data_IF_454208766667
#
_entry.id   IF_454208766667
#
_cell.length_a   1.000
_cell.length_b   1.000
_cell.length_c   1.000
_cell.angle_alpha   90.00
_cell.angle_beta   90.00
_cell.angle_gamma   90.00
#
_symmetry.space_group_name_H-M   'P 1'
#
loop_
_entity.id
_entity.type
_entity.pdbx_description
1 polymer ?
#
# COMPACT_ATOMS: atom_id res chain seq x y z
N UNK A 1 -15.57 -6.57 -42.48
CA UNK A 1 -14.35 -6.42 -42.10
C UNK A 1 -13.90 -5.23 -41.06
N UNK A 2 -13.17 -5.71 -40.21
CA UNK A 2 -12.28 -4.42 -39.80
C UNK A 2 -10.50 -4.55 -39.26
N UNK A 3 -10.53 -3.52 -40.31
CA UNK A 3 -8.55 -3.57 -40.39
C UNK A 3 -8.02 -2.82 -39.44
N UNK A 4 -7.12 -3.51 -38.64
CA UNK A 4 -6.27 -3.05 -37.46
C UNK A 4 -5.21 -2.19 -38.38
N UNK A 5 -4.90 -0.71 -37.70
CA UNK A 5 -4.32 -0.23 -37.91
C UNK A 5 -2.91 0.30 -36.90
N UNK A 6 -2.64 -0.78 -35.72
CA UNK A 6 -1.78 -0.52 -34.79
C UNK A 6 -1.66 -1.82 -34.13
N UNK A 7 -0.72 -1.63 -33.20
CA UNK A 7 -0.32 -2.93 -32.26
C UNK A 7 -1.08 -3.26 -31.24
N UNK A 8 -1.12 -4.28 -30.84
CA UNK A 8 -1.76 -4.97 -29.64
C UNK A 8 -0.59 -5.47 -28.75
N UNK A 9 -0.96 -4.76 -27.50
CA UNK A 9 0.28 -5.05 -26.33
C UNK A 9 -0.39 -5.88 -25.38
N UNK A 10 -0.08 -7.15 -25.12
CA UNK A 10 -0.75 -8.32 -24.68
C UNK A 10 0.48 -8.07 -23.43
N UNK A 11 -0.47 -7.83 -21.90
CA UNK A 11 0.43 -8.42 -20.46
C UNK A 11 0.12 -9.84 -20.60
N UNK A 12 0.75 -10.71 -20.06
CA UNK A 12 0.71 -11.54 -19.67
C UNK A 12 1.44 -11.75 -18.42
N UNK A 13 0.42 -12.64 -16.96
CA UNK A 13 0.96 -12.43 -15.94
C UNK A 13 0.76 -14.05 -15.38
N UNK A 14 1.83 -14.18 -14.85
CA UNK A 14 2.06 -15.62 -14.21
C UNK A 14 2.41 -15.22 -12.62
N UNK A 15 2.18 -16.26 -11.82
CA UNK A 15 1.86 -16.69 -10.93
C UNK A 15 3.89 -16.06 -10.24
N UNK A 16 5.01 -16.60 -11.28
CA UNK A 16 6.65 -16.05 -11.07
C UNK A 16 7.08 -15.40 -11.99
N UNK A 17 5.97 -14.14 -12.33
CA UNK A 17 6.24 -12.97 -13.18
C UNK A 17 5.44 -12.59 -14.31
N UNK A 18 5.52 -11.43 -15.05
CA UNK A 18 4.57 -11.40 -16.20
C UNK A 18 5.52 -10.98 -17.10
N UNK A 19 5.45 -10.85 -18.38
CA UNK A 19 5.67 -9.87 -19.34
C UNK A 19 4.65 -9.42 -20.26
N UNK A 20 5.32 -8.13 -21.19
CA UNK A 20 4.88 -7.78 -22.54
C UNK A 20 4.71 -8.01 -23.74
N UNK A 21 4.20 -8.38 -24.56
CA UNK A 21 4.33 -8.73 -26.21
C UNK A 21 3.24 -7.98 -26.57
N UNK A 22 4.12 -7.44 -27.85
CA UNK A 22 3.42 -6.13 -28.60
C UNK A 22 3.34 -7.15 -29.90
N UNK A 23 2.05 -7.44 -30.49
CA UNK A 23 1.65 -7.84 -31.99
C UNK A 23 1.52 -6.64 -32.55
N UNK A 24 2.26 -6.51 -33.66
CA UNK A 24 1.80 -5.82 -34.88
C UNK A 24 0.70 -6.83 -35.47
N UNK A 25 -0.55 -5.71 -35.72
CA UNK A 25 -1.90 -6.36 -36.00
C UNK A 25 -1.90 -4.93 -37.17
N UNK A 26 -1.19 -4.03 -37.59
CA UNK A 26 -1.32 -3.70 -38.53
C UNK A 26 -1.18 -4.60 -40.21
N UNK A 27 -2.84 -3.76 -40.72
CA UNK A 27 -3.00 -4.22 -42.01
C UNK A 27 -3.53 -5.89 -41.95
N UNK A 28 -4.17 -6.28 -41.35
CA UNK A 28 -5.15 -7.77 -40.25
C UNK A 28 -6.32 -7.23 -40.31
N UNK A 29 -7.49 -8.01 -40.81
CA UNK A 29 -8.41 -7.99 -40.67
C UNK A 29 -9.26 -8.94 -39.91
N UNK A 30 -10.00 -8.80 -38.87
CA UNK A 30 -11.04 -9.56 -38.61
C UNK A 30 -12.09 -9.72 -39.21
N UNK A 31 -13.15 -10.94 -39.70
CA UNK A 31 -14.14 -11.25 -40.47
C UNK A 31 -15.52 -11.19 -39.09
N UNK A 32 -16.28 -11.32 -38.98
CA UNK A 32 -17.67 -11.01 -38.67
C UNK A 32 -17.34 -13.19 -37.90
N UNK A 33 -17.56 -13.37 -36.80
CA UNK A 33 -17.54 -14.75 -36.35
C UNK A 33 -16.37 -15.45 -36.35
N UNK A 34 -15.04 -14.71 -36.93
CA UNK A 34 -13.80 -15.27 -36.40
C UNK A 34 -13.12 -14.67 -35.57
N UNK A 35 -12.06 -15.44 -34.96
CA UNK A 35 -11.03 -15.80 -34.11
C UNK A 35 -9.82 -15.64 -34.89
N UNK A 36 -9.24 -14.41 -34.34
CA UNK A 36 -7.93 -14.17 -35.00
C UNK A 36 -6.80 -14.75 -33.34
N UNK A 37 -6.08 -15.73 -34.22
CA UNK A 37 -5.37 -16.77 -33.27
C UNK A 37 -3.91 -16.01 -33.61
N UNK A 38 -3.20 -15.77 -32.32
CA UNK A 38 -1.37 -15.48 -32.61
C UNK A 38 -0.89 -16.43 -31.71
N UNK A 39 0.14 -16.87 -32.03
CA UNK A 39 1.16 -17.75 -31.42
C UNK A 39 2.17 -16.95 -30.78
N UNK A 40 2.38 -16.76 -29.55
CA UNK A 40 3.31 -16.14 -28.79
C UNK A 40 4.27 -16.89 -28.44
N UNK A 41 5.64 -16.83 -29.63
CA UNK A 41 6.70 -17.09 -29.26
C UNK A 41 7.63 -16.34 -28.35
N UNK A 42 8.70 -17.10 -28.00
CA UNK A 42 9.67 -16.28 -27.41
C UNK A 42 9.36 -14.83 -26.73
N UNK A 43 8.53 -15.14 -25.78
CA UNK A 43 7.87 -13.97 -24.86
C UNK A 43 9.65 -13.95 -24.01
N UNK A 44 9.66 -12.38 -23.99
CA UNK A 44 10.61 -12.07 -23.32
C UNK A 44 10.38 -11.98 -21.45
N UNK A 45 9.95 -12.96 -20.94
CA UNK A 45 10.21 -12.76 -19.49
C UNK A 45 11.15 -11.89 -18.72
N UNK A 46 11.57 -10.75 -18.84
CA UNK A 46 12.35 -9.88 -18.59
C UNK A 46 11.51 -9.43 -16.90
N UNK A 47 11.83 -10.16 -16.25
CA UNK A 47 11.73 -9.50 -14.69
C UNK A 47 10.57 -8.63 -14.53
N UNK A 48 9.72 -9.04 -14.78
CA UNK A 48 8.30 -8.04 -14.39
C UNK A 48 7.77 -8.87 -12.84
N UNK A 49 8.86 -9.49 -12.01
CA UNK A 49 8.59 -10.12 -11.30
C UNK A 49 7.52 -9.69 -10.23
N UNK A 50 7.69 -8.72 -9.82
CA UNK A 50 7.24 -7.90 -9.09
C UNK A 50 5.90 -6.75 -9.08
N UNK A 51 5.36 -6.05 -10.55
CA UNK A 51 4.84 -5.31 -10.62
C UNK A 51 3.05 -5.23 -10.26
N UNK A 52 2.36 -6.58 -11.08
CA UNK A 52 1.35 -6.56 -10.60
C UNK A 52 0.58 -7.77 -10.15
N UNK A 53 1.16 -8.52 -9.41
CA UNK A 53 0.75 -9.49 -9.12
C UNK A 53 0.29 -9.49 -7.60
N UNK A 54 1.08 -8.83 -6.63
CA UNK A 54 1.44 -8.77 -5.12
C UNK A 54 1.44 -7.18 -4.89
N UNK A 55 0.28 -7.06 -4.07
CA UNK A 55 -0.43 -5.96 -3.05
C UNK A 55 -0.41 -6.12 -1.96
N UNK A 56 0.08 -5.68 -0.98
CA UNK A 56 -0.08 -5.88 -0.03
C UNK A 56 -1.70 -5.29 0.72
N UNK A 57 -2.36 -4.89 -0.40
CA UNK A 57 -3.84 -4.21 0.34
C UNK A 57 -4.64 -4.76 -1.14
N UNK A 58 -5.20 -5.38 -0.55
CA UNK A 58 -6.69 -5.85 -0.83
C UNK A 58 -8.04 -5.28 -1.22
N UNK A 59 -8.51 -4.79 -2.24
CA UNK A 59 -10.41 -4.22 -2.48
C UNK A 59 -10.78 -4.69 -2.67
N UNK A 60 -12.20 -4.82 -1.75
CA UNK A 60 -13.12 -5.98 -1.64
C UNK A 60 -14.73 -4.45 -1.80
N UNK A 61 -15.24 -4.82 -2.83
CA UNK A 61 -16.53 -4.39 -2.70
C UNK A 61 -17.22 -4.61 -1.28
N UNK A 62 -17.88 -3.39 -1.41
CA UNK A 62 -18.97 -3.69 0.20
C UNK A 62 -20.27 -4.80 -0.01
N UNK A 63 -20.93 -5.27 0.60
CA UNK A 63 -21.55 -6.39 0.52
C UNK A 63 -21.06 -8.00 -0.04
N UNK A 64 -19.63 -7.98 -0.37
CA UNK A 64 -18.56 -9.33 -0.90
C UNK A 64 -18.74 -9.77 0.52
N UNK A 65 -19.02 -10.81 0.75
CA UNK A 65 -18.55 -11.98 1.61
C UNK A 65 -17.72 -12.58 2.15
N UNK A 66 -16.36 -12.80 0.81
CA UNK A 66 -15.39 -13.54 0.98
C UNK A 66 -14.31 -13.04 -0.01
N UNK A 67 -13.09 -13.18 0.64
CA UNK A 67 -12.15 -12.93 -0.56
C UNK A 67 -10.86 -13.84 -0.42
N UNK A 68 -10.83 -14.23 -1.63
CA UNK A 68 -9.57 -14.86 -2.10
C UNK A 68 -7.62 -14.50 -1.86
N UNK A 69 -6.90 -14.27 -1.29
CA UNK A 69 -5.84 -13.90 -1.45
C UNK A 69 -4.48 -14.37 -2.12
N UNK A 70 -3.76 -14.29 -2.72
CA UNK A 70 -2.62 -14.96 -3.31
C UNK A 70 -1.35 -15.16 -2.57
N UNK A 71 -1.11 -15.51 -1.90
CA UNK A 71 0.34 -15.39 -0.61
C UNK A 71 1.64 -16.11 -0.79
N UNK A 72 1.46 -17.47 -1.91
CA UNK A 72 2.59 -17.39 -2.74
C UNK A 72 3.41 -16.63 -3.42
N UNK A 73 3.49 -15.65 -4.15
CA UNK A 73 4.13 -14.74 -4.46
C UNK A 73 5.25 -13.96 -3.94
N UNK A 74 5.14 -13.87 -2.41
CA UNK A 74 5.47 -13.63 -1.61
C UNK A 74 6.74 -14.30 -0.58
N UNK A 75 6.90 -15.48 -0.86
CA UNK A 75 7.89 -17.10 -0.74
C UNK A 75 8.65 -17.07 -1.89
N UNK A 76 8.52 -17.14 -2.92
CA UNK A 76 8.82 -17.94 -4.03
C UNK A 76 10.43 -16.52 -4.62
N UNK A 77 10.08 -15.30 -4.07
CA UNK A 77 10.96 -14.56 -4.74
C UNK A 77 12.20 -14.38 -4.60
N UNK A 78 12.93 -14.04 -5.57
CA UNK A 78 14.20 -13.65 -5.51
C UNK A 78 14.66 -12.61 -5.10
N UNK A 79 16.20 -12.84 -4.85
CA UNK A 79 16.73 -11.94 -4.13
C UNK A 79 17.09 -10.14 -4.39
N UNK A 80 16.42 -10.09 -5.57
CA UNK A 80 16.43 -8.34 -6.26
C UNK A 80 16.18 -7.33 -4.83
N UNK A 81 15.69 -7.77 -3.94
CA UNK A 81 14.88 -6.74 -2.72
C UNK A 81 15.64 -7.63 -1.51
N UNK A 82 16.73 -8.51 -1.80
CA UNK A 82 17.22 -9.18 -0.63
C UNK A 82 17.93 -8.15 0.68
N UNK A 83 17.15 -7.58 1.56
CA UNK A 83 17.09 -7.15 2.80
C UNK A 83 17.31 -8.33 3.05
N UNK A 84 18.06 -8.92 3.50
CA UNK A 84 18.31 -9.69 4.61
C UNK A 84 17.75 -10.46 5.25
N UNK A 85 17.82 -11.92 4.62
CA UNK A 85 17.40 -12.94 4.79
C UNK A 85 16.01 -13.84 4.94
N UNK A 86 15.32 -13.00 3.96
CA UNK A 86 13.94 -14.09 3.87
C UNK A 86 14.88 -15.06 2.24
N UNK A 87 15.85 -15.94 2.91
CA UNK A 87 16.65 -16.66 1.81
C UNK A 87 15.45 -17.29 1.01
N UNK A 88 16.27 -17.51 -0.27
CA UNK A 88 15.57 -18.83 -1.05
C UNK A 88 15.58 -19.91 -0.79
N UNK A 89 16.16 -20.29 0.18
CA UNK A 89 16.67 -21.25 0.81
C UNK A 89 14.76 -21.69 2.01
N UNK A 90 14.61 -20.37 2.70
CA UNK A 90 13.45 -20.36 3.56
C UNK A 90 12.19 -20.52 2.70
N UNK A 91 12.05 -21.62 2.28
CA UNK A 91 10.80 -21.67 1.12
C UNK A 91 9.65 -22.44 2.19
N UNK A 92 9.28 -21.32 3.32
CA UNK A 92 8.23 -21.56 4.25
C UNK A 92 7.28 -21.45 3.20
N UNK A 93 6.27 -22.20 3.01
CA UNK A 93 4.73 -21.89 3.22
C UNK A 93 4.06 -22.16 4.11
N UNK A 94 3.39 -20.94 4.31
CA UNK A 94 2.48 -21.03 5.45
C UNK A 94 1.90 -21.96 5.94
N UNK A 95 1.81 -22.10 7.69
CA UNK A 95 1.37 -23.29 7.71
C UNK A 95 -0.20 -22.62 8.41
N UNK A 96 -0.05 -21.84 9.12
CA UNK A 96 -1.88 -20.98 9.35
C UNK A 96 -1.46 -19.89 8.82
N UNK A 97 -3.28 -19.27 9.03
CA UNK A 97 -3.60 -17.35 8.47
C UNK A 97 -4.35 -17.03 9.67
N UNK A 98 -4.19 -16.07 9.87
CA UNK A 98 -5.47 -15.62 11.18
C UNK A 98 -5.25 -13.82 10.94
N UNK A 99 -6.71 -13.59 11.51
CA UNK A 99 -6.58 -11.64 11.69
C UNK A 99 -5.80 -11.49 13.27
N UNK A 100 -4.91 -10.57 12.50
CA UNK A 100 -4.48 -9.93 13.64
C UNK A 100 -5.51 -8.54 14.34
N UNK A 101 -6.05 -7.53 13.37
CA UNK A 101 -6.81 -6.74 13.93
C UNK A 101 -8.16 -6.45 12.80
N UNK A 102 -9.37 -5.96 13.00
CA UNK A 102 -10.33 -4.72 11.88
C UNK A 102 -10.60 -4.03 12.67
N UNK A 103 -11.03 -2.89 12.06
CA UNK A 103 -11.38 -1.46 12.36
C UNK A 103 -12.94 -1.20 12.14
N UNK A 104 -13.82 -2.14 12.56
CA UNK A 104 -15.21 -2.71 13.08
C UNK A 104 -15.51 -3.24 13.83
N UNK A 105 -15.38 -4.28 13.99
CA UNK A 105 -16.00 -4.71 15.11
C UNK A 105 -15.73 -6.53 15.06
N UNK A 106 -15.71 -7.31 16.23
CA UNK A 106 -15.17 -8.47 16.43
C UNK A 106 -15.91 -9.63 15.52
N UNK A 107 -16.73 -9.61 14.90
CA UNK A 107 -17.46 -10.28 13.93
C UNK A 107 -17.19 -9.75 12.97
N UNK A 108 -16.79 -9.03 12.13
CA UNK A 108 -16.52 -8.07 10.79
C UNK A 108 -15.69 -9.53 10.23
N UNK A 109 -14.56 -10.02 10.57
CA UNK A 109 -13.88 -11.18 9.92
C UNK A 109 -14.65 -12.43 10.71
N UNK A 110 -15.31 -13.15 9.73
CA UNK A 110 -15.85 -14.44 10.46
C UNK A 110 -15.08 -15.65 10.10
N UNK A 111 -14.19 -15.22 9.86
CA UNK A 111 -12.88 -16.28 9.55
C UNK A 111 -12.10 -16.39 8.74
N UNK A 112 -10.46 -17.33 8.72
CA UNK A 112 -9.60 -16.76 7.75
C UNK A 112 -9.13 -18.53 7.58
N UNK A 113 -9.31 -18.97 6.26
CA UNK A 113 -8.99 -20.15 6.00
C UNK A 113 -7.63 -20.35 4.95
N UNK A 114 -5.99 -21.15 5.51
CA UNK A 114 -5.36 -21.28 4.11
C UNK A 114 -5.70 -22.60 3.58
N UNK A 115 -5.37 -22.28 2.13
CA UNK A 115 -5.54 -23.12 1.09
C UNK A 115 -4.82 -24.58 1.30
N UNK A 116 -5.23 -25.70 0.83
CA UNK A 116 -4.52 -26.63 1.27
C UNK A 116 -3.22 -26.66 0.43
N UNK A 117 -3.25 -26.25 -0.59
CA UNK A 117 -1.76 -26.39 -1.33
C UNK A 117 -1.21 -25.03 -0.97
N UNK A 118 -1.27 -24.30 0.24
CA UNK A 118 -0.59 -22.94 1.12
C UNK A 118 -0.49 -21.82 0.42
N UNK A 119 -1.40 -21.78 -0.76
CA UNK A 119 -0.64 -20.45 -1.70
C UNK A 119 -1.53 -19.61 -1.83
N UNK A 120 -2.64 -19.60 -1.05
CA UNK A 120 -3.29 -18.92 -0.64
C UNK A 120 -4.26 -18.72 -0.02
N UNK A 121 -5.22 -17.86 0.87
CA UNK A 121 -6.13 -17.99 1.88
C UNK A 121 -7.34 -16.94 1.33
N UNK A 122 -8.06 -17.80 2.43
CA UNK A 122 -9.35 -16.89 1.63
C UNK A 122 -10.45 -16.14 3.35
N UNK A 123 -10.39 -15.10 3.16
CA UNK A 123 -10.96 -14.08 4.34
C UNK A 123 -12.54 -14.20 4.05
N UNK A 124 -13.32 -14.51 5.26
CA UNK A 124 -14.59 -13.91 5.23
C UNK A 124 -14.83 -13.48 6.12
N UNK A 125 -15.70 -12.70 5.60
CA UNK A 125 -16.40 -11.22 6.01
C UNK A 125 -17.43 -10.74 5.95
N UNK A 126 -18.43 -9.94 6.87
CA UNK A 126 -19.51 -9.56 7.10
C UNK A 126 -20.12 -8.49 5.80
N UNK A 127 -18.95 -8.33 5.11
CA UNK A 127 -19.68 -7.26 4.04
C UNK A 127 -19.24 -6.01 4.40
N UNK A 128 -19.30 -5.23 5.57
CA UNK A 128 -19.46 -4.13 5.89
C UNK A 128 -18.37 -2.73 5.40
N UNK A 129 -18.30 -2.10 5.09
CA UNK A 129 -17.55 -1.37 4.77
C UNK A 129 -16.09 -1.10 5.95
N UNK A 130 -14.76 -1.26 5.83
CA UNK A 130 -13.90 -1.61 7.16
C UNK A 130 -12.33 -1.64 6.07
N UNK A 131 -11.59 -1.99 7.23
CA UNK A 131 -10.45 -2.29 7.07
C UNK A 131 -9.88 -3.64 8.19
N UNK A 132 -9.26 -5.18 7.73
CA UNK A 132 -8.48 -5.57 8.29
C UNK A 132 -7.39 -5.86 8.28
N UNK A 133 -6.39 -6.78 8.89
CA UNK A 133 -5.18 -7.25 8.70
C UNK A 133 -5.29 -8.46 9.22
N UNK A 134 -4.66 -9.36 8.15
CA UNK A 134 -4.53 -10.98 8.41
C UNK A 134 -3.32 -10.96 7.65
N UNK A 135 -2.46 -12.05 8.72
CA UNK A 135 -1.18 -12.51 8.58
C UNK A 135 -1.14 -14.19 8.33
N UNK A 136 -0.04 -14.02 7.73
CA UNK A 136 0.31 -15.92 7.98
C UNK A 136 1.52 -16.11 8.38
N UNK A 137 1.95 -17.70 9.01
CA UNK A 137 2.64 -17.85 9.84
C UNK A 137 3.07 -19.43 9.74
N UNK A 138 4.18 -19.67 10.38
CA UNK A 138 5.02 -20.73 9.89
C UNK A 138 4.52 -21.35 10.75
N UNK A 139 3.83 -21.73 11.85
CA UNK A 139 3.17 -22.73 12.41
C UNK A 139 1.67 -23.25 12.22
N UNK A 140 1.07 -24.12 12.29
CA UNK A 140 -0.22 -24.56 12.21
C UNK A 140 -1.35 -23.83 13.61
N UNK A 141 -0.80 -23.27 14.50
CA UNK A 141 -1.68 -22.36 15.57
C UNK A 141 -0.57 -21.25 15.33
N UNK A 142 -1.18 -20.31 14.80
CA UNK A 142 -1.03 -18.97 15.27
C UNK A 142 -0.27 -18.50 16.57
N UNK A 143 -1.17 -19.35 17.75
CA UNK A 143 -1.35 -18.13 18.78
C UNK A 143 -0.28 -19.04 19.79
N UNK A 144 0.87 -19.90 19.11
CA UNK A 144 1.93 -20.51 19.95
C UNK A 144 3.05 -19.37 20.35
N UNK A 145 3.67 -19.58 21.25
CA UNK A 145 4.24 -18.42 21.37
C UNK A 145 5.71 -18.42 20.59
N UNK A 146 6.03 -19.55 19.74
CA UNK A 146 7.12 -19.43 19.17
C UNK A 146 6.77 -19.00 17.28
N UNK A 147 5.59 -18.82 16.93
CA UNK A 147 4.42 -18.73 16.01
C UNK A 147 5.39 -17.22 15.12
N UNK A 148 6.33 -17.64 14.26
CA UNK A 148 6.45 -16.10 13.54
C UNK A 148 5.57 -15.86 12.51
N UNK A 149 5.25 -14.65 12.17
CA UNK A 149 4.67 -13.94 10.88
C UNK A 149 5.73 -13.67 10.13
N UNK A 150 5.10 -14.48 8.81
CA UNK A 150 5.84 -14.57 7.53
C UNK A 150 5.66 -13.47 6.57
N UNK A 151 4.14 -13.03 6.69
CA UNK A 151 3.93 -11.68 5.96
C UNK A 151 2.52 -11.13 6.36
N UNK A 152 1.79 -10.45 6.27
CA UNK A 152 0.53 -9.58 6.23
C UNK A 152 -0.20 -8.77 5.32
N UNK A 153 -0.67 -9.10 5.01
CA UNK A 153 -2.21 -8.08 4.26
C UNK A 153 -3.15 -7.56 4.71
N UNK A 154 -3.33 -6.37 3.99
CA UNK A 154 -4.64 -5.11 4.26
C UNK A 154 -5.52 -5.59 3.27
N UNK A 155 -7.24 -6.22 3.83
CA UNK A 155 -7.76 -6.23 3.63
C UNK A 155 -8.72 -4.88 3.59
N UNK A 156 -9.28 -4.04 2.47
CA UNK A 156 -9.84 -2.83 2.27
C UNK A 156 -11.23 -2.91 2.30
N UNK A 157 -12.09 -3.41 2.80
CA UNK A 157 -13.47 -3.26 2.22
C UNK A 157 -14.07 -1.89 1.83
N UNK A 158 -14.28 -1.36 0.69
CA UNK A 158 -14.38 -0.24 0.10
C UNK A 158 -14.53 -0.32 -1.32
N UNK A 159 -15.59 1.15 -2.05
CA UNK A 159 -15.27 1.29 -3.05
C UNK A 159 -14.71 2.60 -3.48
N UNK A 160 -13.24 2.46 -4.28
CA UNK A 160 -12.40 3.73 -4.57
C UNK A 160 -13.01 4.23 -6.18
N UNK A 161 -12.83 5.37 -6.14
CA UNK A 161 -12.44 5.90 -7.55
C UNK A 161 -11.61 6.10 -8.16
N UNK A 162 -11.13 6.67 -9.36
CA UNK A 162 -10.03 7.55 -9.69
C UNK A 162 -10.13 9.00 -9.67
N UNK A 163 -9.40 9.65 -9.24
CA UNK A 163 -8.65 11.13 -9.70
C UNK A 163 -8.01 11.47 -10.58
N UNK A 164 -8.19 11.73 -11.60
CA UNK A 164 -7.03 12.84 -12.49
C UNK A 164 -6.64 13.99 -12.24
N UNK A 165 -5.54 13.78 -11.71
CA UNK A 165 -4.72 15.29 -11.67
C UNK A 165 -4.44 16.07 -12.43
N UNK A 166 -4.76 17.37 -12.73
CA UNK A 166 -4.02 18.27 -13.89
C UNK A 166 -2.58 17.78 -14.07
N UNK A 167 -1.87 18.69 -14.82
CA UNK A 167 -0.43 18.37 -15.14
C UNK A 167 0.26 19.12 -13.86
N UNK A 168 1.43 19.16 -13.56
CA UNK A 168 1.57 19.62 -12.40
C UNK A 168 2.36 20.44 -13.05
N UNK A 169 3.17 21.14 -12.47
CA UNK A 169 4.62 22.36 -13.02
C UNK A 169 5.80 21.75 -13.73
N UNK A 170 6.25 20.25 -13.22
CA UNK A 170 6.57 19.53 -14.16
C UNK A 170 6.27 18.40 -15.44
N UNK A 171 5.44 18.73 -15.50
CA UNK A 171 4.39 18.84 -16.66
C UNK A 171 4.26 17.06 -16.70
N UNK A 172 4.07 16.46 -15.75
CA UNK A 172 3.19 15.35 -15.40
C UNK A 172 1.91 15.60 -14.84
N UNK A 173 1.25 14.11 -15.54
CA UNK A 173 0.05 13.88 -14.56
C UNK A 173 -0.09 12.75 -13.79
N UNK A 174 -1.15 12.91 -12.96
CA UNK A 174 -1.15 11.46 -12.40
C UNK A 174 -2.81 10.98 -12.44
N UNK A 175 -3.33 10.07 -11.98
CA UNK A 175 -3.85 9.22 -11.93
C UNK A 175 -4.10 8.55 -9.77
N UNK A 176 -4.47 9.03 -9.14
CA UNK A 176 -4.68 9.04 -7.88
C UNK A 176 -6.43 8.04 -7.37
N UNK A 177 -6.25 7.36 -6.18
CA UNK A 177 -7.20 7.19 -5.65
C UNK A 177 -7.75 8.40 -5.07
N UNK A 178 -9.51 8.48 -4.94
CA UNK A 178 -10.55 9.46 -4.48
C UNK A 178 -10.21 9.44 -3.58
N UNK A 179 -9.55 8.72 -2.20
CA UNK A 179 -9.34 8.73 -0.97
C UNK A 179 -8.02 7.83 -0.35
N UNK A 180 -7.58 8.48 0.84
CA UNK A 180 -6.55 7.62 1.78
C UNK A 180 -6.31 6.22 1.74
N UNK A 181 -5.54 5.47 1.78
CA UNK A 181 -5.60 4.35 2.03
C UNK A 181 -6.09 3.75 3.39
N UNK A 182 -7.46 2.63 3.44
CA UNK A 182 -8.22 2.46 4.47
C UNK A 182 -9.32 3.19 4.36
N UNK A 183 -9.74 4.50 3.34
CA UNK A 183 -10.74 5.16 3.97
C UNK A 183 -11.89 4.51 3.44
N UNK A 184 -12.86 4.77 4.18
CA UNK A 184 -13.96 3.92 3.79
C UNK A 184 -15.54 5.45 3.03
N UNK A 185 -14.78 6.29 3.17
CA UNK A 185 -15.84 7.51 2.96
C UNK A 185 -15.23 8.65 2.47
N UNK A 186 -15.59 9.04 1.36
CA UNK A 186 -15.21 10.19 0.90
C UNK A 186 -15.75 11.67 1.21
N UNK A 187 -16.61 11.50 2.00
CA UNK A 187 -17.62 12.59 2.72
C UNK A 187 -16.86 14.04 4.02
N UNK A 188 -17.02 15.10 3.62
CA UNK A 188 -15.87 15.87 4.31
C UNK A 188 -16.52 15.59 6.02
N UNK A 189 -15.26 15.92 6.81
CA UNK A 189 -15.70 15.53 8.48
C UNK A 189 -15.94 14.20 8.80
N UNK A 190 -16.20 13.33 8.39
CA UNK A 190 -16.69 11.95 8.46
C UNK A 190 -15.36 11.18 9.38
N UNK A 191 -15.22 10.44 9.96
CA UNK A 191 -14.21 9.54 10.59
C UNK A 191 -13.46 8.76 9.56
N UNK A 192 -14.14 7.82 9.06
CA UNK A 192 -14.43 6.84 7.91
C UNK A 192 -13.58 7.55 6.59
N UNK A 193 -13.46 8.93 6.72
CA UNK A 193 -12.36 9.59 5.64
C UNK A 193 -11.28 9.67 5.54
N UNK A 194 -10.85 9.33 7.31
CA UNK A 194 -9.59 9.49 7.42
C UNK A 194 -8.32 8.48 6.81
N UNK A 195 -9.05 7.38 6.59
CA UNK A 195 -8.28 5.92 6.13
C UNK A 195 -6.78 5.84 7.87
N UNK A 196 -6.20 5.05 7.26
CA UNK A 196 -5.17 4.20 8.14
C UNK A 196 -4.07 5.11 8.12
N UNK A 197 -3.22 4.79 8.59
CA UNK A 197 -1.63 5.65 8.95
C UNK A 197 -0.31 4.81 9.32
N UNK A 198 0.51 5.22 8.24
CA UNK A 198 1.74 4.53 7.85
C UNK A 198 2.92 4.81 8.43
N UNK A 199 4.02 4.01 8.87
CA UNK A 199 5.46 4.30 8.63
C UNK A 199 6.12 4.47 7.50
N UNK A 200 6.29 5.49 7.24
CA UNK A 200 7.53 5.25 5.97
C UNK A 200 8.38 4.75 5.49
N UNK A 201 8.02 3.55 4.23
CA UNK A 201 8.92 2.48 4.15
C UNK A 201 7.79 1.16 4.53
N UNK A 202 7.34 1.39 5.93
CA UNK A 202 6.27 0.05 5.73
C UNK A 202 5.25 -0.41 5.43
N UNK A 203 4.56 -1.58 4.77
CA UNK A 203 3.49 -2.22 4.02
C UNK A 203 2.06 -1.94 4.95
N UNK A 204 2.62 -2.02 6.93
CA UNK A 204 1.22 -2.32 7.81
C UNK A 204 0.75 -1.19 8.07
N UNK A 205 -0.36 -1.21 8.29
CA UNK A 205 -1.53 0.14 8.67
C UNK A 205 -1.49 0.21 10.12
N UNK A 206 -1.53 1.44 10.67
CA UNK A 206 -2.23 1.88 11.81
C UNK A 206 -3.31 1.98 11.57
N UNK A 207 -4.09 2.19 12.88
CA UNK A 207 -5.60 3.20 13.16
C UNK A 207 -5.25 4.36 12.90
N UNK A 208 -6.10 5.38 12.27
CA UNK A 208 -5.99 6.37 12.29
C UNK A 208 -7.08 7.26 13.80
N UNK A 209 -7.43 8.63 13.67
CA UNK A 209 -8.21 8.89 14.99
C UNK A 209 -9.46 7.83 15.06
N UNK A 210 -10.01 7.75 16.10
CA UNK A 210 -11.58 6.98 17.10
C UNK A 210 -12.53 7.69 16.61
N UNK A 211 -12.28 9.47 16.42
CA UNK A 211 -13.45 10.65 16.57
C UNK A 211 -12.30 11.86 15.83
N UNK A 212 -13.61 11.90 14.54
CA UNK A 212 -12.76 13.12 13.88
C UNK A 212 -12.38 14.07 14.66
N UNK A 213 -11.34 14.87 14.24
CA UNK A 213 -11.00 16.31 14.80
C UNK A 213 -10.31 15.60 16.36
N UNK A 214 -10.07 14.36 16.85
CA UNK A 214 -9.34 14.15 18.12
C UNK A 214 -8.39 13.50 18.41
N UNK A 215 -7.19 13.62 18.88
CA UNK A 215 -6.06 12.76 19.18
C UNK A 215 -6.11 11.37 20.04
N UNK A 216 -7.22 10.65 19.64
CA UNK A 216 -7.82 9.20 20.08
C UNK A 216 -7.79 8.39 19.25
N UNK A 217 -7.31 7.18 19.39
CA UNK A 217 -7.30 6.13 18.60
C UNK A 217 -8.73 5.35 18.23
N UNK A 218 -8.49 5.13 16.68
CA UNK A 218 -10.10 4.06 16.73
C UNK A 218 -9.67 3.18 17.09
N UNK A 219 -10.88 2.08 17.52
CA UNK A 219 -10.58 0.33 18.52
C UNK A 219 -10.56 -0.21 17.36
N UNK A 220 -9.71 -1.03 17.70
CA UNK A 220 -8.86 -1.93 17.17
C UNK A 220 -9.89 -3.37 17.46
N UNK A 221 -10.37 -4.59 16.93
CA UNK A 221 -10.58 -5.88 17.06
C UNK A 221 -10.12 -6.99 16.57
N UNK A 222 -10.05 -8.11 17.22
CA UNK A 222 -10.17 -9.30 16.87
C UNK A 222 -11.06 -10.79 17.02
N UNK A 223 -11.12 -11.45 17.09
CA UNK A 223 -12.04 -12.76 17.16
C UNK A 223 -12.73 -12.61 18.52
N UNK A 224 -11.46 -12.46 19.81
CA UNK A 224 -11.42 -12.51 21.08
C UNK A 224 -12.10 -11.03 21.66
N UNK A 225 -12.34 -10.02 20.81
CA UNK A 225 -13.06 -8.59 21.27
C UNK A 225 -11.67 -7.25 20.68
N UNK A 226 -11.64 -6.65 21.29
CA UNK A 226 -10.46 -5.12 21.43
C UNK A 226 -9.90 -5.38 21.50
N UNK A 227 -8.75 -4.87 20.82
CA UNK A 227 -7.35 -5.00 20.97
C UNK A 227 -6.33 -3.82 20.47
N UNK A 228 -5.04 -3.73 20.84
CA UNK A 228 -4.32 -2.23 20.72
C UNK A 228 -2.95 -3.00 19.90
N UNK A 229 -2.35 -1.87 19.00
CA UNK A 229 -1.03 -2.19 18.77
C UNK A 229 -0.44 -1.01 20.31
N UNK A 230 0.91 -2.23 20.09
CA UNK A 230 1.83 -2.15 20.69
C UNK A 230 3.01 -0.58 19.86
N UNK A 231 3.78 -0.41 20.95
CA UNK A 231 4.85 0.67 20.85
C UNK A 231 6.01 0.05 21.30
N UNK A 232 7.41 -0.30 20.49
CA UNK A 232 8.53 -0.96 20.75
C UNK A 232 9.79 0.84 20.38
N UNK A 233 10.60 0.64 20.90
CA UNK A 233 11.75 1.10 20.86
C UNK A 233 12.43 0.81 19.69
N UNK A 234 12.97 2.01 18.76
CA UNK A 234 13.78 1.60 17.93
C UNK A 234 15.28 1.11 18.20
N UNK A 235 15.91 0.12 17.68
CA UNK A 235 17.35 0.23 17.69
C UNK A 235 17.51 -1.10 16.71
N UNK A 236 19.27 -1.23 16.72
CA UNK A 236 19.52 -2.24 15.40
C UNK A 236 18.65 -3.74 15.26
N UNK A 237 18.06 -4.27 16.49
CA UNK A 237 17.56 -5.45 16.64
C UNK A 237 16.16 -5.13 16.06
N UNK A 238 15.00 -4.07 16.06
CA UNK A 238 14.31 -3.82 15.84
C UNK A 238 13.63 -2.40 15.09
N UNK A 239 14.33 -2.00 14.32
CA UNK A 239 14.41 -1.04 13.82
C UNK A 239 14.79 -1.27 12.18
N UNK A 240 14.52 -2.58 11.96
CA UNK A 240 14.55 -3.26 10.21
C UNK A 240 13.61 -3.63 9.90
N UNK A 241 13.84 -4.40 8.71
CA UNK A 241 12.81 -4.32 8.07
C UNK A 241 12.10 -5.31 7.92
N UNK A 242 12.98 -6.66 8.59
CA UNK A 242 12.61 -8.17 8.98
C UNK A 242 11.50 -8.17 10.35
N UNK A 243 12.43 -7.07 11.37
CA UNK A 243 11.21 -6.87 12.73
C UNK A 243 10.16 -6.73 12.38
N UNK A 244 10.11 -5.59 11.25
CA UNK A 244 8.53 -5.30 11.28
C UNK A 244 7.67 -5.72 10.81
N UNK A 245 8.15 -6.67 9.34
CA UNK A 245 7.43 -7.91 8.45
C UNK A 245 6.89 -8.84 9.99
N UNK A 246 7.45 -9.56 10.64
CA UNK A 246 7.46 -10.17 12.20
C UNK A 246 6.28 -9.34 12.88
N UNK A 247 6.32 -8.04 13.05
CA UNK A 247 5.79 -7.39 14.10
C UNK A 247 4.61 -6.29 13.40
N UNK A 248 3.96 -6.69 12.65
CA UNK A 248 2.55 -5.55 12.09
C UNK A 248 2.40 -4.80 13.04
N UNK A 249 1.58 -5.22 13.84
CA UNK A 249 0.85 -4.32 14.77
C UNK A 249 1.58 -3.63 16.02
N UNK A 250 3.21 -3.42 16.10
CA UNK A 250 4.03 -2.92 16.83
C UNK A 250 4.72 -1.20 16.31
N UNK A 251 4.65 -0.81 16.44
CA UNK A 251 4.78 0.75 16.05
C UNK A 251 6.33 1.22 16.50
N UNK A 252 7.37 0.94 15.88
CA UNK A 252 8.31 1.15 15.86
C UNK A 252 8.74 3.07 16.33
N UNK A 253 9.30 3.21 17.31
CA UNK A 253 9.24 4.17 17.80
C UNK A 253 10.90 4.76 17.19
N UNK A 254 11.42 6.28 17.30
CA UNK A 254 12.80 6.22 16.32
C UNK A 254 13.85 5.45 17.05
N UNK A 255 14.64 5.37 16.42
CA UNK A 255 15.79 4.56 16.76
C UNK A 255 17.36 6.00 16.99
N UNK A 256 16.79 6.81 16.51
CA UNK A 256 17.97 8.29 16.45
C UNK A 256 17.63 9.55 16.26
N UNK A 257 18.18 10.24 17.25
CA UNK A 257 17.78 11.76 17.05
C UNK A 257 18.81 12.15 16.09
N UNK A 258 19.63 11.62 15.61
CA UNK A 258 21.00 12.72 14.86
C UNK A 258 21.26 11.30 13.79
N UNK A 259 20.82 12.38 12.53
CA UNK A 259 21.29 11.65 11.26
C UNK A 259 23.21 11.55 11.33
N UNK A 260 22.78 10.60 10.13
CA UNK A 260 24.38 10.40 9.86
C UNK A 260 24.32 10.37 8.29
N UNK A 261 24.53 10.93 7.09
CA UNK A 261 24.47 10.89 5.74
C UNK A 261 25.77 10.91 4.96
N UNK A 262 26.67 11.34 5.85
CA UNK A 262 28.23 11.64 5.27
C UNK A 262 28.89 10.16 4.95
N UNK A 263 29.04 9.01 5.78
CA UNK A 263 29.38 7.98 5.40
C UNK A 263 28.13 6.27 5.59
N UNK A 264 28.16 5.61 4.37
CA UNK A 264 27.81 4.04 5.31
C UNK A 264 28.04 3.68 6.13
N UNK A 265 27.15 3.13 6.62
CA UNK A 265 25.87 3.04 7.05
C UNK A 265 24.76 4.39 7.28
N UNK A 266 24.37 4.80 6.22
CA UNK A 266 23.30 6.18 6.45
C UNK A 266 22.50 5.65 7.32
N UNK A 267 21.87 6.65 8.43
CA UNK A 267 21.29 7.03 9.40
C UNK A 267 20.26 8.49 9.33
N UNK A 268 18.97 8.07 9.72
CA UNK A 268 17.94 9.23 9.52
C UNK A 268 17.53 9.34 10.54
N UNK A 269 17.93 10.82 11.01
CA UNK A 269 16.95 10.79 12.65
C UNK A 269 15.52 11.16 12.52
N UNK A 270 15.23 10.44 13.24
CA UNK A 270 13.57 10.13 13.54
C UNK A 270 13.15 9.08 12.69
N UNK A 271 14.10 8.46 12.42
CA UNK A 271 13.01 6.99 11.47
C UNK A 271 13.60 5.86 12.63
N UNK A 272 12.17 5.34 11.69
CA UNK A 272 12.20 3.49 12.75
C UNK A 272 12.61 2.82 12.46
N UNK A 273 13.84 3.09 11.04
CA UNK A 273 15.40 2.32 10.77
C UNK A 273 15.86 2.57 11.50
N UNK A 274 16.50 1.58 11.71
CA UNK A 274 18.39 1.82 12.46
C UNK A 274 19.26 2.53 11.57
N UNK A 275 19.20 1.80 9.66
CA UNK A 275 19.87 2.28 9.13
C UNK A 275 18.47 2.93 7.73
N UNK A 276 18.99 3.59 7.12
CA UNK A 276 17.98 4.21 5.99
C UNK A 276 17.97 3.43 4.70
N UNK A 277 16.53 3.07 4.94
CA UNK A 277 16.85 2.63 3.55
C UNK A 277 15.54 3.48 2.35
N UNK A 278 15.84 4.35 1.36
CA UNK A 278 15.28 5.07 0.75
C UNK A 278 14.22 4.52 -0.21
N UNK A 279 14.29 2.90 -0.37
CA UNK A 279 13.60 2.77 -1.74
C UNK A 279 12.77 1.56 -1.18
N UNK A 280 12.16 1.78 -0.12
CA UNK A 280 11.09 1.12 0.20
C UNK A 280 9.83 1.15 -0.23
N UNK A 281 9.39 1.95 -0.70
CA UNK A 281 8.33 2.48 -1.32
C UNK A 281 8.74 2.84 -2.68
N UNK A 282 9.82 2.19 -3.98
CA UNK A 282 9.97 2.15 -4.96
C UNK A 282 10.88 3.17 -5.29
N UNK A 283 11.45 4.07 -4.31
CA UNK A 283 12.55 5.14 -5.42
C UNK A 283 13.92 3.80 -4.98
N UNK A 284 14.50 3.90 -6.60
CA UNK A 284 15.83 2.77 -6.82
C UNK A 284 16.70 4.18 -6.72
N UNK A 285 16.38 5.53 -6.57
CA UNK A 285 17.39 6.74 -7.00
C UNK A 285 17.46 6.96 -5.33
N UNK A 286 17.03 6.72 -4.49
CA UNK A 286 17.38 6.84 -2.81
C UNK A 286 17.24 8.12 -2.79
N UNK A 287 18.01 8.73 -1.75
CA UNK A 287 17.90 9.96 -1.06
C UNK A 287 17.70 11.22 -2.58
N UNK A 288 17.32 10.93 -3.37
CA UNK A 288 17.32 12.02 -4.74
C UNK A 288 16.16 11.97 -5.26
N UNK A 289 15.25 13.04 -5.60
CA UNK A 289 14.11 13.07 -5.93
C UNK A 289 14.02 12.56 -7.43
N UNK A 290 13.15 11.46 -7.39
CA UNK A 290 13.09 10.56 -8.34
C UNK A 290 12.22 11.04 -9.88
N UNK A 291 12.47 11.02 -11.09
CA UNK A 291 11.56 11.09 -11.77
C UNK A 291 10.79 10.14 -11.45
N UNK A 292 9.77 10.21 -12.42
CA UNK A 292 8.25 9.91 -11.70
C UNK A 292 8.46 8.28 -12.67
N UNK A 293 9.16 8.67 -13.98
CA UNK A 293 9.30 7.72 -14.70
C UNK A 293 10.24 6.46 -14.10
N UNK A 294 10.83 6.51 -12.91
CA UNK A 294 11.79 5.83 -12.11
C UNK A 294 11.34 4.89 -11.15
N UNK A 295 10.48 5.58 -10.92
CA UNK A 295 9.60 4.92 -9.92
C UNK A 295 9.16 3.35 -9.91
N UNK A 296 8.85 2.48 -9.05
CA UNK A 296 8.84 1.07 -8.74
C UNK A 296 8.29 0.42 -7.63
N UNK A 297 7.20 0.45 -7.99
CA UNK A 297 6.55 -0.51 -6.55
C UNK A 297 6.93 -1.35 -6.18
N UNK A 298 7.82 -1.00 -4.69
CA UNK A 298 8.06 -2.53 -3.97
C UNK A 298 7.30 -3.56 -3.76
N UNK A 299 7.99 -4.52 -2.89
CA UNK A 299 6.80 -5.48 -1.86
C UNK A 299 6.72 -4.63 -0.80
N UNK A 300 6.81 -3.80 -0.66
CA UNK A 300 6.62 -2.94 0.87
C UNK A 300 5.44 -1.97 0.77
N UNK A 301 5.39 -1.67 -0.46
CA UNK A 301 4.69 -0.47 -0.92
C UNK A 301 2.93 -0.75 -0.45
N UNK A 302 2.20 -0.08 0.64
CA UNK A 302 0.73 -0.24 1.29
C UNK A 302 -0.08 -0.12 0.17
N UNK A 303 0.03 0.25 -1.07
CA UNK A 303 -0.94 0.48 -2.10
C UNK A 303 -1.68 -0.88 -2.89
N UNK A 304 -3.10 -0.72 -3.35
CA UNK A 304 -3.19 -1.81 -4.01
C UNK A 304 -3.02 -1.51 -5.37
N UNK A 305 -3.19 -3.13 -5.66
CA UNK A 305 -3.12 -3.77 -6.97
C UNK A 305 -2.86 -2.29 -7.94
N UNK A 306 -2.00 -2.45 -8.92
CA UNK A 306 -2.16 -1.19 -9.93
C UNK A 306 -1.51 0.27 -9.55
N UNK A 307 -1.59 0.58 -8.33
CA UNK A 307 -1.20 1.13 -7.42
C UNK A 307 -0.28 1.33 -6.70
N UNK A 308 0.64 2.60 -6.50
CA UNK A 308 1.80 2.83 -5.87
C UNK A 308 2.27 4.20 -4.95
N UNK A 309 2.38 4.07 -3.95
CA UNK A 309 2.60 5.27 -3.56
C UNK A 309 3.08 6.74 -3.91
N UNK A 310 2.17 7.72 -3.73
CA UNK A 310 2.64 8.92 -4.80
C UNK A 310 4.11 9.41 -5.11
N UNK A 311 4.53 9.63 -5.91
CA UNK A 311 5.97 10.53 -5.82
C UNK A 311 5.35 11.92 -5.43
N UNK A 312 6.46 12.95 -5.34
CA UNK A 312 6.53 13.80 -4.25
C UNK A 312 5.96 15.30 -5.13
N UNK A 313 5.69 15.12 -6.46
CA UNK A 313 5.21 15.74 -7.38
C UNK A 313 4.12 16.01 -7.65
N UNK A 314 3.71 14.73 -7.52
CA UNK A 314 2.05 14.33 -7.62
C UNK A 314 1.33 15.69 -7.25
N UNK A 315 1.87 16.45 -5.68
CA UNK A 315 1.14 17.45 -5.07
C UNK A 315 1.61 18.85 -5.53
N UNK A 316 2.04 18.65 -6.34
CA UNK A 316 3.17 20.18 -6.83
C UNK A 316 2.15 20.83 -8.05
N UNK A 317 1.30 22.23 -7.87
CA UNK A 317 0.36 22.51 -8.79
C UNK A 317 1.29 23.21 -9.98
N UNK A 318 0.59 23.47 -10.85
CA UNK A 318 0.44 23.96 -12.01
C UNK A 318 1.30 25.27 -12.27
N UNK A 319 1.35 26.15 -10.90
CA UNK A 319 2.26 27.74 -11.04
C UNK A 319 3.31 27.38 -9.53
N UNK A 320 4.49 26.98 -9.95
CA UNK A 320 5.46 27.74 -8.99
C UNK A 320 5.45 27.13 -7.96
N UNK A 321 5.67 25.61 -7.51
CA UNK A 321 5.74 24.29 -6.40
C UNK A 321 5.27 25.20 -5.15
N UNK A 322 4.93 24.22 -4.21
CA UNK A 322 4.43 24.52 -3.19
C UNK A 322 3.81 26.26 -2.59
N UNK A 323 3.46 26.76 -3.80
CA UNK A 323 2.52 27.98 -3.57
C UNK A 323 1.00 27.87 -3.35
N UNK A 324 0.79 28.17 -1.64
CA UNK A 324 -0.45 27.72 -0.89
C UNK A 324 -1.54 28.31 -1.96
N UNK A 325 -1.34 29.40 -2.92
CA UNK A 325 -2.16 30.01 -3.50
C UNK A 325 -2.28 29.52 -5.06
N UNK A 326 -1.92 28.57 -5.40
CA UNK A 326 -2.23 27.98 -7.11
C UNK A 326 -3.60 27.33 -6.89
N UNK A 327 -3.93 27.47 -7.98
CA UNK A 327 -5.86 27.34 -8.63
C UNK A 327 -6.20 25.84 -7.71
N UNK A 328 -5.06 25.04 -7.86
CA UNK A 328 -5.54 23.46 -7.22
C UNK A 328 -6.21 23.07 -5.76
N UNK A 329 -5.93 24.41 -5.34
CA UNK A 329 -6.35 24.76 -3.62
C UNK A 329 -7.56 25.43 -3.36
N UNK A 330 -8.37 25.06 -3.70
CA UNK A 330 -10.19 25.61 -3.15
C UNK A 330 -10.02 25.51 -1.38
N UNK A 331 -9.79 26.77 -0.57
CA UNK A 331 -9.69 26.57 1.08
C UNK A 331 -10.88 26.40 0.96
N UNK A 332 -11.54 25.63 1.17
CA UNK A 332 -12.99 25.46 1.47
C UNK A 332 -12.78 24.60 3.06
N UNK A 333 -12.88 24.68 4.52
CA UNK A 333 -12.83 24.67 5.50
C UNK A 333 -11.78 24.32 6.25
N UNK A 334 -10.60 25.03 6.39
CA UNK A 334 -9.57 24.36 7.05
C UNK A 334 -9.45 23.51 8.60
N UNK A 335 -10.78 24.07 9.02
CA UNK A 335 -11.00 23.07 10.22
C UNK A 335 -11.32 21.47 10.08
N UNK A 336 -11.65 21.19 8.66
CA UNK A 336 -11.51 19.74 8.44
C UNK A 336 -10.80 19.07 7.74
N UNK A 337 -10.10 19.66 6.62
CA UNK A 337 -9.20 19.31 5.65
C UNK A 337 -9.21 20.37 4.48
N UNK A 338 -8.80 19.33 3.28
CA UNK A 338 -8.66 20.19 1.99
C UNK A 338 -9.38 19.57 1.15
N UNK A 339 -10.03 21.07 0.05
CA UNK A 339 -10.97 20.24 -1.08
C UNK A 339 -9.47 20.65 -2.33
N UNK A 340 -9.55 19.28 -3.00
CA UNK A 340 -8.91 19.91 -4.23
C UNK A 340 -9.46 19.59 -5.31
N UNK A 341 -9.54 20.78 -6.36
CA UNK A 341 -10.51 20.40 -7.65
C UNK A 341 -9.39 20.02 -8.98
N UNK A 342 -10.08 19.24 -9.28
CA UNK A 342 -9.19 18.58 -10.62
C UNK A 342 -9.28 19.24 -12.15
N UNK A 343 -9.09 18.41 -12.99
CA UNK A 343 -9.10 19.03 -14.15
C UNK A 343 -11.00 19.47 -14.72
N UNK A 344 -11.54 19.05 -14.58
CA UNK A 344 -13.05 18.60 -14.63
C UNK A 344 -13.88 19.41 -13.47
N UNK A 345 -13.04 20.06 -12.88
CA UNK A 345 -13.60 20.81 -11.98
C UNK A 345 -14.43 20.15 -10.59
N UNK A 346 -13.96 18.81 -10.64
CA UNK A 346 -14.84 18.18 -9.12
C UNK A 346 -14.38 18.45 -8.19
N UNK A 347 -14.83 18.74 -6.91
CA UNK A 347 -13.78 18.34 -5.80
C UNK A 347 -13.36 17.23 -4.93
N UNK A 348 -12.37 17.51 -4.44
CA UNK A 348 -11.94 16.31 -4.12
C UNK A 348 -11.26 16.28 -2.34
N UNK A 349 -11.89 15.10 -1.65
CA UNK A 349 -11.52 15.47 -0.38
C UNK A 349 -10.23 15.26 0.46
N UNK A 350 -9.68 16.03 1.26
CA UNK A 350 -8.02 15.29 1.44
C UNK A 350 -8.55 15.37 3.03
N UNK A 351 -8.90 14.65 3.98
CA UNK A 351 -9.11 14.62 5.45
C UNK A 351 -7.59 15.55 6.27
N UNK A 352 -8.47 15.88 7.46
CA UNK A 352 -7.11 16.01 8.49
C UNK A 352 -7.13 15.31 9.42
N UNK A 353 -6.05 14.07 9.01
CA UNK A 353 -5.84 12.89 9.99
C UNK A 353 -4.84 12.96 11.08
N UNK A 354 -4.35 13.79 11.22
CA UNK A 354 -2.99 14.15 12.16
C UNK A 354 -1.96 13.16 11.78
N UNK A 355 -0.90 12.60 12.92
CA UNK A 355 0.14 11.76 12.68
C UNK A 355 0.44 10.81 13.87
N UNK A 356 1.16 9.96 13.44
CA UNK A 356 1.58 8.87 14.89
C UNK A 356 2.87 9.98 15.43
N UNK A 357 2.79 10.37 16.43
CA UNK A 357 4.33 10.47 16.94
C UNK A 357 5.87 9.06 17.29
N UNK A 358 6.61 9.71 16.35
CA UNK A 358 7.95 8.98 16.63
C UNK A 358 8.23 8.17 17.71
N UNK A 359 8.27 9.63 18.80
CA UNK A 359 8.57 9.07 20.25
C UNK A 359 7.74 7.91 20.98
N UNK A 360 6.07 8.17 20.37
CA UNK A 360 5.99 7.27 21.34
C UNK A 360 4.34 6.68 20.79
N UNK A 361 4.29 6.63 19.38
CA UNK A 361 2.92 6.39 18.84
C UNK A 361 1.94 7.30 18.93
N UNK A 362 1.65 7.75 19.97
CA UNK A 362 0.57 8.44 20.18
C UNK A 362 -0.28 9.18 18.37
N UNK A 363 -1.43 9.24 18.69
CA UNK A 363 -2.21 10.13 17.81
C UNK A 363 -2.19 11.79 18.07
N UNK A 364 -1.22 12.77 17.21
CA UNK A 364 -1.37 13.81 17.36
C UNK A 364 -1.70 14.97 16.15
N UNK A 365 -2.32 15.93 16.64
CA UNK A 365 -2.37 16.75 15.55
C UNK A 365 -3.66 16.33 14.70
N UNK A 366 -4.45 15.85 15.02
CA UNK A 366 -5.86 15.19 14.20
C UNK A 366 -6.99 15.97 14.23
N UNK A 367 -6.45 17.35 14.84
CA UNK A 367 -7.67 18.42 14.60
C UNK A 367 -6.93 19.96 14.16
N UNK A 368 -5.90 19.91 13.52
CA UNK A 368 -5.20 20.35 13.09
C UNK A 368 -4.19 20.34 11.95
N UNK A 369 -3.61 19.35 11.60
CA UNK A 369 -2.91 18.75 10.30
C UNK A 369 -3.43 17.54 9.88
N UNK A 370 -3.39 17.72 8.18
CA UNK A 370 -2.90 16.79 7.40
C UNK A 370 -1.73 16.09 6.95
N UNK A 371 -0.90 14.88 7.08
CA UNK A 371 0.04 14.32 6.85
C UNK A 371 -0.28 13.40 5.15
N UNK A 372 0.82 13.45 4.42
CA UNK A 372 0.49 12.72 2.89
C UNK A 372 2.15 12.25 2.82
N UNK A 373 1.96 10.91 2.95
CA UNK A 373 3.38 10.41 2.51
C UNK A 373 3.48 10.65 1.24
N UNK A 374 4.75 10.52 0.55
CA UNK A 374 4.90 10.47 -0.66
C UNK A 374 6.21 9.31 -0.90
N UNK A 375 6.56 8.39 -2.35
CA UNK A 375 7.26 7.51 -1.87
C UNK A 375 8.95 8.33 -1.51
N UNK A 376 8.96 9.68 -2.20
CA UNK A 376 10.56 10.20 -2.21
C UNK A 376 10.67 11.31 -0.95
N UNK A 377 12.05 10.99 -0.07
CA UNK A 377 11.74 11.63 0.37
C UNK A 377 12.21 12.93 0.30
#
# INVERSE_FOLDING_TARGET
>A
PQTFTGKLDVMLVAPKGGGTYSLDLTGKSIEAGKVLTATLDNIDWEMWTYYYGTSNCVIVPPGQLSVTVNCAAYYTTSPVYAYENISAEDNYLPLSAAQLWNDVSSDFVKGVTLSSDRKSFTVNLDGRPGNAVIAIYDKDDPKTEDAKILWSFHIWVTEVKEQHLGMNVKGNSYTVLDRNLGATSVIPGERSSIGLLYQWGRKDPFVGTGEYGKNSNAKMYNEVGEVAFATVKGGESTGNVKYAIQNPTKFIMYSRSKSNTANPPYYCAYDWLYYADWALWGNPEGYTYPKASNLTKSIYDPSPEGYMVAPNDTWMGASDGYDKTSSIFAAAEWSKGYVMVDDSGQNWWYPIGGWRSRKNGKLTAADTNGYYWCSST
#
